data_IF_775701499192
#
_entry.id   IF_775701499192
#
_cell.length_a   1.000
_cell.length_b   1.000
_cell.length_c   1.000
_cell.angle_alpha   90.00
_cell.angle_beta   90.00
_cell.angle_gamma   90.00
#
_symmetry.space_group_name_H-M   'P 1'
#
loop_
_entity.id
_entity.type
_entity.pdbx_description
1 polymer ?
#
# COMPACT_ATOMS: atom_id res chain seq x y z
N UNK A 1 -22.63 28.57 -5.55
CA UNK A 1 -23.41 27.62 -6.11
C UNK A 1 -22.96 26.53 -6.06
N UNK A 2 -23.56 25.54 -5.57
CA UNK A 2 -22.79 24.18 -6.00
C UNK A 2 -22.26 23.22 -6.98
N UNK A 3 -21.11 23.34 -7.43
CA UNK A 3 -20.58 22.89 -8.13
C UNK A 3 -19.96 21.36 -8.50
N UNK A 4 -20.30 20.80 -9.69
CA UNK A 4 -20.27 19.25 -9.82
C UNK A 4 -19.40 18.73 -10.95
N UNK A 5 -19.23 20.08 -11.70
CA UNK A 5 -18.49 19.73 -12.96
C UNK A 5 -16.90 19.56 -12.70
N UNK A 6 -15.96 18.49 -13.71
CA UNK A 6 -14.64 18.39 -13.37
C UNK A 6 -13.97 19.59 -14.41
N UNK A 7 -12.96 19.64 -13.74
CA UNK A 7 -11.98 20.31 -14.62
C UNK A 7 -11.65 19.97 -16.12
N UNK A 8 -10.97 20.40 -16.98
CA UNK A 8 -10.58 19.38 -18.08
C UNK A 8 -9.52 18.62 -17.82
N UNK A 9 -8.74 18.97 -16.93
CA UNK A 9 -7.68 17.81 -16.33
C UNK A 9 -8.10 17.01 -15.31
N UNK A 10 -9.24 17.12 -14.91
CA UNK A 10 -10.08 15.84 -14.02
C UNK A 10 -10.62 14.95 -15.40
N UNK A 11 -11.23 15.89 -16.29
CA UNK A 11 -11.83 14.75 -17.41
C UNK A 11 -11.10 13.85 -18.19
N UNK A 12 -9.91 14.49 -18.86
CA UNK A 12 -8.93 14.19 -19.03
C UNK A 12 -8.13 12.68 -18.81
N UNK A 13 -7.83 12.84 -16.93
CA UNK A 13 -7.57 11.82 -16.18
C UNK A 13 -8.39 10.52 -16.15
N UNK A 14 -9.79 10.86 -15.74
CA UNK A 14 -10.73 10.17 -15.88
C UNK A 14 -11.00 9.25 -17.47
N UNK A 15 -10.76 10.34 -18.24
CA UNK A 15 -10.90 9.69 -19.88
C UNK A 15 -9.73 8.79 -20.48
N UNK A 16 -8.15 8.92 -19.31
CA UNK A 16 -7.35 8.12 -19.88
C UNK A 16 -7.51 6.68 -18.86
N UNK A 17 -8.06 6.93 -17.40
CA UNK A 17 -8.02 5.56 -16.61
C UNK A 17 -9.41 4.74 -17.31
N UNK A 18 -10.84 5.35 -17.41
CA UNK A 18 -11.30 5.06 -18.27
C UNK A 18 -11.07 3.75 -19.55
N UNK A 19 -10.37 4.47 -20.30
CA UNK A 19 -9.64 3.58 -21.63
C UNK A 19 -8.76 2.99 -21.33
N UNK A 20 -8.05 2.99 -20.29
CA UNK A 20 -6.93 1.60 -19.59
C UNK A 20 -7.67 0.81 -19.22
N UNK A 21 -8.90 1.02 -17.99
CA UNK A 21 -9.69 0.24 -17.82
C UNK A 21 -10.07 -0.68 -18.76
N UNK A 22 -10.77 -0.50 -19.82
CA UNK A 22 -11.40 -0.98 -20.88
C UNK A 22 -10.35 -1.70 -21.76
N UNK A 23 -9.14 -1.12 -22.10
CA UNK A 23 -8.65 -2.00 -23.06
C UNK A 23 -7.53 -2.87 -22.10
N UNK A 24 -7.37 -2.67 -21.25
CA UNK A 24 -5.99 -3.42 -20.57
C UNK A 24 -6.66 -4.23 -18.94
N UNK A 25 -7.56 -3.95 -18.46
CA UNK A 25 -8.25 -4.49 -17.23
C UNK A 25 -9.33 -5.79 -17.52
N UNK A 26 -10.28 -5.23 -18.29
CA UNK A 26 -11.60 -5.66 -18.48
C UNK A 26 -10.99 -7.09 -19.24
N UNK A 27 -10.43 -7.38 -20.47
CA UNK A 27 -10.21 -8.36 -20.83
C UNK A 27 -9.31 -9.15 -19.72
N UNK A 28 -8.77 -8.92 -19.02
CA UNK A 28 -7.97 -10.13 -18.17
C UNK A 28 -8.34 -10.35 -17.05
N UNK A 29 -9.55 -9.56 -16.91
CA UNK A 29 -10.18 -9.21 -15.72
C UNK A 29 -10.84 -11.10 -14.71
N UNK A 30 -11.46 -11.69 -15.44
CA UNK A 30 -11.82 -13.02 -16.11
C UNK A 30 -10.87 -14.09 -15.44
N UNK A 31 -9.42 -13.91 -15.79
CA UNK A 31 -8.35 -14.35 -15.77
C UNK A 31 -7.74 -14.42 -14.21
N UNK A 32 -7.56 -13.35 -14.10
CA UNK A 32 -6.90 -13.04 -12.95
C UNK A 32 -7.85 -13.78 -11.28
N UNK A 33 -9.20 -13.42 -11.82
CA UNK A 33 -10.11 -14.37 -10.62
C UNK A 33 -9.85 -15.49 -10.47
N UNK A 34 -10.35 -15.86 -11.72
CA UNK A 34 -9.95 -17.16 -11.62
C UNK A 34 -8.63 -18.01 -11.19
N UNK A 35 -7.53 -17.17 -11.17
CA UNK A 35 -6.44 -17.76 -11.15
C UNK A 35 -5.56 -17.53 -9.91
N UNK A 36 -6.71 -16.06 -9.38
CA UNK A 36 -5.96 -15.85 -8.41
C UNK A 36 -4.18 -15.11 -8.53
N UNK A 37 -3.98 -15.20 -10.20
CA UNK A 37 -2.80 -14.51 -10.33
C UNK A 37 -2.76 -13.05 -9.97
N UNK A 38 -1.75 -12.68 -9.62
CA UNK A 38 -1.15 -11.16 -9.28
C UNK A 38 -1.07 -10.24 -10.89
N UNK A 39 -1.77 -9.21 -10.89
CA UNK A 39 -1.74 -8.57 -12.04
C UNK A 39 -0.13 -7.50 -12.22
N UNK A 40 1.00 -8.01 -12.30
CA UNK A 40 1.94 -7.35 -12.43
C UNK A 40 2.58 -6.55 -13.60
N UNK A 41 1.79 -6.96 -14.79
CA UNK A 41 2.15 -6.47 -16.07
C UNK A 41 0.42 -5.15 -16.37
N UNK A 42 -0.24 -4.88 -15.77
CA UNK A 42 -0.94 -4.65 -15.93
C UNK A 42 -0.73 -2.86 -14.64
N UNK A 43 -0.47 -3.99 -13.88
CA UNK A 43 -0.14 -2.91 -12.39
C UNK A 43 1.22 -1.57 -13.66
N UNK A 44 2.30 -2.34 -14.05
CA UNK A 44 3.35 -1.98 -14.97
C UNK A 44 2.75 -0.69 -15.74
N UNK A 45 2.16 -1.34 -16.79
CA UNK A 45 1.40 -0.13 -17.48
C UNK A 45 0.93 0.97 -17.04
N UNK A 46 -0.24 0.79 -15.90
CA UNK A 46 -0.68 1.88 -14.94
C UNK A 46 0.28 2.64 -14.60
N UNK A 47 1.30 2.20 -13.88
CA UNK A 47 2.58 2.83 -13.16
C UNK A 47 3.65 3.69 -14.15
N UNK A 48 3.58 3.31 -15.34
CA UNK A 48 4.27 3.91 -17.06
C UNK A 48 3.41 5.06 -17.19
N UNK A 49 1.69 5.18 -16.72
CA UNK A 49 0.70 6.14 -17.53
C UNK A 49 0.53 7.43 -16.49
N UNK A 50 0.67 6.87 -15.41
CA UNK A 50 0.95 7.48 -14.51
C UNK A 50 -0.30 7.26 -13.52
N UNK A 51 -0.67 6.16 -13.83
CA UNK A 51 -2.76 6.07 -12.91
C UNK A 51 -1.94 5.19 -11.32
N UNK A 52 -0.95 5.10 -11.47
CA UNK A 52 -0.37 4.88 -9.95
C UNK A 52 0.40 5.77 -9.02
N UNK A 53 0.26 5.44 -7.50
CA UNK A 53 1.18 6.19 -6.40
C UNK A 53 0.15 7.62 -6.79
N UNK A 54 -0.43 8.28 -7.20
CA UNK A 54 -1.13 9.85 -7.70
C UNK A 54 -0.86 10.49 -6.60
N UNK A 55 -0.71 10.28 -5.20
CA UNK A 55 -1.24 11.52 -4.33
C UNK A 55 0.74 11.41 -4.19
N UNK A 56 1.49 10.77 -4.50
CA UNK A 56 3.15 11.22 -3.89
C UNK A 56 3.58 12.51 -4.75
N UNK A 57 4.15 13.62 -3.50
CA UNK A 57 4.29 15.02 -3.97
C UNK A 57 5.20 14.62 -4.84
N UNK A 58 5.19 15.64 -5.28
CA UNK A 58 6.44 16.01 -6.65
C UNK A 58 7.61 15.81 -6.41
N UNK A 59 8.17 16.41 -5.30
CA UNK A 59 9.53 16.62 -4.71
C UNK A 59 9.78 15.27 -4.32
N UNK A 60 9.33 14.28 -4.05
CA UNK A 60 9.28 13.33 -4.61
C UNK A 60 9.40 11.95 -5.81
N UNK A 61 9.02 12.61 -6.48
CA UNK A 61 9.28 12.38 -8.19
C UNK A 61 7.60 11.94 -8.40
N UNK A 62 6.63 12.03 -7.54
CA UNK A 62 4.89 11.64 -7.77
C UNK A 62 4.11 12.54 -9.02
N UNK A 63 3.01 12.34 -9.39
CA UNK A 63 2.09 13.37 -9.55
C UNK A 63 1.88 14.29 -9.19
N UNK A 64 1.60 13.98 -7.41
CA UNK A 64 1.33 15.17 -6.62
C UNK A 64 -0.48 15.29 -6.92
N UNK A 65 -1.27 14.56 -7.58
CA UNK A 65 -2.42 14.67 -7.89
C UNK A 65 -3.12 15.15 -6.24
N UNK A 66 -4.38 15.61 -6.19
CA UNK A 66 -5.63 15.57 -5.34
C UNK A 66 -5.95 14.15 -5.21
N UNK A 67 -6.81 14.34 -3.80
CA UNK A 67 -7.46 13.15 -3.06
C UNK A 67 -8.54 12.78 -4.53
N UNK A 68 -8.89 13.92 -4.86
CA UNK A 68 -9.97 13.91 -6.00
C UNK A 68 -9.70 13.16 -7.16
N UNK A 69 -8.73 13.46 -7.54
CA UNK A 69 -8.12 13.14 -8.67
C UNK A 69 -8.00 11.51 -8.87
N UNK A 70 -7.50 11.41 -7.88
CA UNK A 70 -7.12 10.18 -7.31
C UNK A 70 -8.39 8.64 -6.79
N UNK A 71 -9.63 9.57 -6.49
CA UNK A 71 -10.93 8.90 -6.89
C UNK A 71 -11.30 8.83 -7.84
N UNK A 72 -11.46 9.69 -9.01
CA UNK A 72 -11.99 9.38 -10.26
C UNK A 72 -10.87 8.46 -11.13
N UNK A 73 -9.58 8.45 -10.95
CA UNK A 73 -8.94 7.28 -11.10
C UNK A 73 -9.14 5.89 -11.06
N UNK A 74 -9.58 6.01 -9.44
CA UNK A 74 -9.71 4.45 -8.76
C UNK A 74 -10.95 4.04 -9.34
N UNK A 75 -11.91 4.87 -9.56
CA UNK A 75 -13.42 4.43 -9.35
C UNK A 75 -13.37 3.53 -11.49
N UNK A 76 -12.61 4.23 -12.16
CA UNK A 76 -12.33 4.00 -13.39
C UNK A 76 -11.61 2.66 -13.40
N UNK A 77 -10.52 2.37 -12.96
CA UNK A 77 -9.98 1.41 -12.45
C UNK A 77 -10.56 0.27 -11.65
N UNK A 78 -11.47 0.45 -11.21
CA UNK A 78 -12.27 -0.76 -10.32
C UNK A 78 -13.71 -0.74 -10.93
N UNK A 79 -14.25 -0.13 -12.06
CA UNK A 79 -15.06 -0.24 -13.38
C UNK A 79 -14.21 -1.34 -13.97
N UNK A 80 -13.40 -1.82 -14.30
CA UNK A 80 -12.34 -2.55 -14.77
C UNK A 80 -12.78 -4.30 -14.21
N UNK A 81 -11.98 -3.97 -12.89
CA UNK A 81 -11.95 -5.33 -11.95
C UNK A 81 -11.32 -4.44 -10.16
N UNK A 82 -12.62 -4.72 -9.42
CA UNK A 82 -11.89 -4.26 -8.25
C UNK A 82 -10.77 -4.63 -7.99
N UNK A 83 -10.63 -6.33 -7.96
CA UNK A 83 -9.28 -7.01 -7.34
C UNK A 83 -7.85 -6.34 -8.21
N UNK A 84 -7.64 -5.90 -9.26
CA UNK A 84 -6.88 -5.87 -10.15
C UNK A 84 -6.63 -4.10 -9.34
N UNK A 85 -7.55 -3.14 -9.27
CA UNK A 85 -7.84 -2.03 -8.72
C UNK A 85 -7.17 -1.90 -7.22
N UNK A 86 -7.84 -2.96 -6.52
CA UNK A 86 -6.96 -2.79 -5.24
C UNK A 86 -5.76 -3.55 -5.20
N UNK A 87 -4.46 -4.25 -5.84
CA UNK A 87 -3.66 -4.54 -5.95
C UNK A 87 -2.71 -3.35 -6.38
N UNK A 88 -2.91 -2.50 -6.74
CA UNK A 88 -2.53 -0.94 -7.43
C UNK A 88 -2.66 -0.11 -6.09
N UNK A 89 -3.97 -0.28 -5.60
CA UNK A 89 -4.18 0.97 -4.71
C UNK A 89 -3.85 1.01 -3.81
N UNK A 90 -3.30 -0.29 -2.93
CA UNK A 90 -2.48 -0.71 -1.92
C UNK A 90 -1.42 0.58 -1.61
N UNK A 91 -0.57 0.82 -2.69
CA UNK A 91 0.81 1.51 -2.56
C UNK A 91 -0.05 3.01 -1.76
N UNK A 92 -1.05 3.58 -2.53
CA UNK A 92 -1.60 4.95 -1.65
C UNK A 92 -1.45 4.60 0.02
N UNK A 93 -2.29 3.62 0.54
CA UNK A 93 -2.85 3.10 1.71
C UNK A 93 -1.58 3.15 2.38
N UNK A 94 -0.54 2.06 1.93
CA UNK A 94 0.94 2.06 2.65
C UNK A 94 1.42 3.58 2.39
N UNK A 95 1.64 4.60 1.46
CA UNK A 95 2.15 5.59 1.56
C UNK A 95 1.64 6.51 2.39
N UNK A 96 0.12 6.95 2.36
CA UNK A 96 -0.67 7.62 3.26
C UNK A 96 0.53 8.12 4.33
N UNK A 97 0.61 7.12 5.68
CA UNK A 97 1.26 7.22 6.95
C UNK A 97 2.46 8.21 7.05
N UNK A 98 3.11 7.78 5.44
CA UNK A 98 4.74 8.21 4.82
C UNK A 98 4.23 9.79 4.59
N UNK A 99 3.45 10.02 3.86
CA UNK A 99 3.52 11.75 3.19
C UNK A 99 3.04 12.20 4.59
N UNK A 100 2.01 11.68 5.56
CA UNK A 100 1.43 12.40 6.79
C UNK A 100 2.78 12.97 7.83
N UNK A 101 3.73 11.58 7.78
CA UNK A 101 4.29 11.53 9.09
C UNK A 101 5.47 11.71 8.68
N UNK A 102 6.44 11.06 8.06
CA UNK A 102 7.46 10.69 7.49
C UNK A 102 8.57 12.07 7.38
N UNK A 103 9.77 11.83 7.99
CA UNK A 103 10.74 12.94 7.88
C UNK A 103 10.71 13.00 6.20
N UNK A 104 11.69 13.75 5.72
CA UNK A 104 12.24 13.81 4.37
C UNK A 104 12.77 13.01 3.59
N UNK A 105 13.90 12.19 4.42
CA UNK A 105 14.86 11.44 4.69
C UNK A 105 14.16 9.77 3.97
N UNK A 106 13.00 9.49 4.92
CA UNK A 106 12.08 8.31 4.87
C UNK A 106 11.22 8.61 3.90
N UNK A 107 10.32 9.96 3.27
CA UNK A 107 10.15 9.95 2.19
C UNK A 107 10.94 9.67 0.84
N UNK A 108 11.82 10.67 0.97
CA UNK A 108 13.07 10.36 -0.61
C UNK A 108 12.90 8.77 -0.70
N UNK A 109 13.59 7.86 0.17
CA UNK A 109 13.49 6.68 -0.01
C UNK A 109 12.29 6.20 -0.32
N UNK A 110 11.61 5.84 0.85
CA UNK A 110 10.29 5.18 0.28
C UNK A 110 9.45 5.84 -0.65
N UNK A 111 8.85 6.78 -0.70
CA UNK A 111 7.98 7.40 -2.01
C UNK A 111 8.76 7.10 -2.74
N UNK A 112 10.11 7.93 -2.66
CA UNK A 112 11.23 7.98 -4.42
C UNK A 112 11.30 6.54 -5.13
N UNK A 113 11.42 5.33 -4.27
CA UNK A 113 11.15 4.44 -5.02
C UNK A 113 9.77 3.72 -5.74
N UNK A 114 9.10 4.06 -4.98
CA UNK A 114 7.72 3.83 -5.69
C UNK A 114 7.18 4.62 -7.07
N UNK A 115 8.01 5.72 -6.44
CA UNK A 115 8.13 6.66 -8.14
C UNK A 115 8.99 6.39 -9.06
N UNK A 116 10.25 6.08 -8.76
CA UNK A 116 10.97 5.31 -9.67
C UNK A 116 11.38 4.36 -10.23
N UNK A 117 10.24 3.05 -9.85
CA UNK A 117 9.86 1.43 -9.65
C UNK A 117 8.60 1.07 -9.75
N UNK A 118 8.15 0.21 -10.82
CA UNK A 118 6.76 -0.30 -10.78
C UNK A 118 6.94 -1.44 -9.76
N UNK A 119 6.67 -1.10 -8.61
CA UNK A 119 6.95 -2.24 -7.49
C UNK A 119 5.90 -1.37 -6.48
N UNK A 120 5.88 -2.38 -5.25
CA UNK A 120 4.54 -2.27 -4.52
C UNK A 120 5.04 -2.27 -3.18
N UNK A 121 3.81 -1.36 -2.17
CA UNK A 121 4.23 -1.64 -0.70
C UNK A 121 2.65 -1.78 0.05
N UNK A 122 2.85 -2.30 0.78
CA UNK A 122 1.80 -3.10 2.06
C UNK A 122 1.97 -2.33 3.21
N UNK A 123 0.51 -2.70 3.52
CA UNK A 123 0.53 -1.29 5.31
C UNK A 123 -0.31 -2.47 5.80
N UNK A 124 0.94 -2.66 7.10
CA UNK A 124 0.90 -3.66 7.99
C UNK A 124 0.14 -2.80 9.93
N UNK A 125 -1.33 -2.97 9.53
CA UNK A 125 -1.66 -2.54 10.73
C UNK A 125 -2.44 -3.78 11.61
N UNK A 126 -3.59 -4.03 10.78
CA UNK A 126 -4.47 -5.62 11.19
C UNK A 126 -3.85 -6.94 11.40
N UNK A 127 -4.29 -7.12 13.22
CA UNK A 127 -3.58 -8.26 13.55
C UNK A 127 -4.64 -9.02 13.39
N UNK A 128 -4.34 -10.93 13.99
CA UNK A 128 -5.52 -11.64 14.06
C UNK A 128 -6.47 -11.27 15.11
N UNK A 129 -5.99 -10.62 16.10
CA UNK A 129 -6.75 -10.14 17.52
C UNK A 129 -7.51 -8.80 17.17
N UNK A 130 -6.80 -8.15 16.18
CA UNK A 130 -7.02 -6.16 16.15
C UNK A 130 -7.23 -6.06 14.91
N UNK A 131 -8.62 -5.50 14.52
CA UNK A 131 -9.20 -5.03 13.35
C UNK A 131 -9.69 -3.33 13.12
N UNK A 132 -10.40 -3.28 13.49
CA UNK A 132 -11.38 -1.72 13.58
C UNK A 132 -10.56 -1.16 15.27
N UNK A 133 -10.70 -1.79 16.47
CA UNK A 133 -10.04 -1.56 17.62
C UNK A 133 -8.07 -1.95 17.40
N UNK A 134 -7.68 -0.81 16.52
CA UNK A 134 -6.53 -0.85 16.26
C UNK A 134 -5.38 -0.60 17.40
N UNK A 135 -6.24 -0.14 18.89
CA UNK A 135 -5.63 -0.12 19.95
C UNK A 135 -5.17 -1.40 20.62
N UNK A 136 -5.66 -2.57 20.58
CA UNK A 136 -5.73 -3.69 20.34
C UNK A 136 -4.45 -4.45 19.98
N UNK A 137 -3.97 -3.82 18.97
CA UNK A 137 -2.52 -4.32 18.44
C UNK A 137 -1.82 -5.17 19.37
N UNK A 138 -0.64 -5.87 19.02
CA UNK A 138 0.04 -6.57 20.09
C UNK A 138 1.53 -6.83 19.58
N UNK A 139 2.01 -6.60 17.99
CA UNK A 139 3.15 -5.98 17.63
C UNK A 139 3.58 -5.18 18.36
N UNK A 140 5.13 -5.44 18.67
CA UNK A 140 6.01 -4.40 19.58
C UNK A 140 7.23 -4.19 18.94
N UNK A 141 7.66 -3.05 18.90
CA UNK A 141 8.91 -2.58 18.42
C UNK A 141 9.75 -1.79 19.50
N UNK A 142 11.12 -2.75 19.70
CA UNK A 142 12.24 -2.23 20.88
C UNK A 142 13.22 -1.83 20.77
N UNK A 143 13.27 -0.80 21.17
CA UNK A 143 14.99 -0.15 20.71
C UNK A 143 16.40 -0.91 21.22
N UNK A 144 17.07 -1.10 20.40
CA UNK A 144 18.32 -1.36 21.11
C UNK A 144 19.60 -0.82 20.53
N UNK A 145 20.06 0.41 20.46
CA UNK A 145 20.84 1.05 20.05
C UNK A 145 20.56 1.94 19.30
N UNK A 146 20.92 1.92 18.16
CA UNK A 146 20.47 2.57 17.01
C UNK A 146 19.36 1.97 15.52
N UNK A 147 19.03 0.77 16.86
CA UNK A 147 17.83 -0.21 15.87
C UNK A 147 16.51 -0.39 16.51
N UNK A 148 15.74 -0.59 15.78
CA UNK A 148 14.42 -1.00 16.55
C UNK A 148 14.15 -2.82 16.42
N UNK A 149 13.88 -3.65 17.04
CA UNK A 149 13.68 -4.91 17.25
C UNK A 149 12.50 -4.85 16.93
N UNK A 150 11.56 -5.26 15.85
CA UNK A 150 9.65 -5.76 15.74
C UNK A 150 9.70 -7.52 15.78
N UNK A 151 8.99 -7.20 16.61
CA UNK A 151 7.97 -8.73 16.70
C UNK A 151 6.50 -8.59 17.01
N UNK A 152 6.03 -9.37 16.03
CA UNK A 152 4.57 -9.86 16.58
C UNK A 152 3.94 -10.52 14.88
N UNK A 153 2.96 -10.40 14.89
CA UNK A 153 1.95 -10.98 13.52
C UNK A 153 0.22 -10.06 13.22
N UNK A 154 1.12 -9.76 11.95
CA UNK A 154 -0.24 -8.75 10.97
C UNK A 154 -1.16 -9.68 10.17
N UNK A 155 -2.04 -9.51 10.00
CA UNK A 155 -3.16 -10.16 9.17
C UNK A 155 -3.80 -9.52 7.73
N UNK A 156 -4.57 -10.44 7.45
CA UNK A 156 -5.07 -9.62 5.94
C UNK A 156 -4.46 -8.52 5.17
N UNK A 157 -3.37 -8.61 4.76
CA UNK A 157 -2.17 -7.42 4.37
C UNK A 157 -2.35 -7.57 3.31
N UNK A 158 -2.67 -6.45 2.03
CA UNK A 158 -2.67 -6.31 0.61
C UNK A 158 -1.23 -6.27 0.36
N UNK A 159 -1.05 -6.79 -0.49
CA UNK A 159 0.37 -6.73 -1.46
C UNK A 159 1.36 -7.61 -0.42
N UNK A 160 0.71 -8.26 0.70
CA UNK A 160 1.82 -8.71 1.87
C UNK A 160 3.01 -9.80 1.02
N UNK A 161 2.63 -10.29 -0.02
CA UNK A 161 3.64 -11.18 -1.00
C UNK A 161 4.46 -10.66 -1.35
N UNK A 162 4.64 -9.11 -2.03
CA UNK A 162 4.95 -8.67 -3.53
C UNK A 162 5.31 -7.08 -3.03
N UNK A 163 5.08 -6.92 -2.00
CA UNK A 163 5.42 -4.93 -1.39
C UNK A 163 7.21 -5.62 -1.43
N UNK A 164 7.90 -4.21 -1.59
CA UNK A 164 9.13 -3.98 -1.47
C UNK A 164 9.89 -3.19 -0.08
N UNK A 165 8.31 -2.93 0.60
CA UNK A 165 8.29 -2.70 2.03
C UNK A 165 7.02 -2.69 2.90
N UNK A 166 6.89 -2.34 3.78
CA UNK A 166 5.62 -2.70 4.69
C UNK A 166 5.78 -1.22 5.26
N UNK A 167 4.86 -0.47 5.76
CA UNK A 167 4.42 0.16 6.69
C UNK A 167 3.66 -0.38 7.86
N UNK A 168 4.35 -0.67 9.14
CA UNK A 168 4.00 -1.62 10.05
C UNK A 168 3.72 -0.74 11.51
N UNK A 169 2.54 -0.71 11.87
CA UNK A 169 2.50 0.13 13.06
C UNK A 169 2.49 -1.01 14.18
N UNK A 170 3.49 -0.62 15.46
CA UNK A 170 3.90 -1.39 16.40
C UNK A 170 4.11 -0.46 17.71
N UNK A 171 4.39 -1.31 18.94
CA UNK A 171 4.01 -0.74 20.34
C UNK A 171 5.22 -0.18 20.36
N UNK A 172 5.76 1.23 20.94
CA UNK A 172 7.30 1.34 21.55
C UNK A 172 6.77 1.19 23.08
N UNK A 173 5.88 1.43 23.18
CA UNK A 173 5.64 1.91 25.10
C UNK A 173 3.63 1.68 25.01
N UNK A 174 3.66 -0.11 25.98
CA UNK A 174 2.58 -0.20 25.99
C UNK A 174 1.33 0.46 26.83
N UNK A 175 2.63 0.83 27.86
CA UNK A 175 1.70 1.60 29.06
C UNK A 175 1.01 3.04 28.83
N UNK A 176 1.01 3.23 27.49
CA UNK A 176 0.64 4.66 27.30
C UNK A 176 -0.49 4.05 26.24
N UNK A 177 -0.95 3.08 26.02
CA UNK A 177 -1.72 2.68 25.13
C UNK A 177 -1.69 3.40 23.65
N UNK A 178 -2.55 3.92 23.45
CA UNK A 178 -3.24 4.26 21.41
C UNK A 178 -1.35 5.64 21.27
N UNK A 179 -0.78 6.34 22.33
CA UNK A 179 -0.42 7.06 22.63
C UNK A 179 1.58 6.38 22.34
N UNK A 180 1.48 5.24 22.78
CA UNK A 180 2.59 4.67 22.54
C UNK A 180 2.91 4.03 21.30
N UNK A 181 2.04 4.18 19.95
CA UNK A 181 2.34 3.34 19.08
C UNK A 181 3.47 4.14 18.13
N UNK A 182 3.83 3.66 17.39
CA UNK A 182 4.95 4.68 16.38
C UNK A 182 4.54 3.59 14.87
N UNK A 183 5.02 4.16 14.26
CA UNK A 183 4.59 3.69 12.66
C UNK A 183 6.70 3.71 11.74
N UNK A 184 6.29 1.96 11.39
CA UNK A 184 7.95 1.72 11.09
C UNK A 184 8.22 1.42 9.25
N UNK A 185 8.99 1.50 8.80
CA UNK A 185 9.28 1.61 7.46
C UNK A 185 10.12 0.06 7.25
N UNK A 186 9.88 -1.06 6.81
CA UNK A 186 10.88 -2.61 7.20
C UNK A 186 10.68 -2.31 5.35
N UNK A 187 11.87 -2.15 4.78
CA UNK A 187 12.30 -3.45 3.87
C UNK A 187 11.83 -4.97 3.93
N UNK A 188 11.27 -5.07 3.06
CA UNK A 188 10.41 -6.80 2.85
C UNK A 188 11.77 -7.67 2.87
N UNK A 189 12.94 -7.35 2.47
CA UNK A 189 13.95 -8.20 2.79
C UNK A 189 14.76 -7.99 3.80
N UNK A 190 13.75 -7.38 4.54
CA UNK A 190 14.55 -7.86 6.18
C UNK A 190 14.80 -9.35 6.68
N UNK A 191 15.53 -9.79 7.50
CA UNK A 191 15.88 -10.94 7.93
C UNK A 191 14.75 -11.10 9.27
N UNK A 192 13.68 -11.90 9.62
CA UNK A 192 13.02 -12.25 10.63
C UNK A 192 11.61 -12.19 9.89
N UNK A 193 11.09 -11.58 8.24
CA UNK A 193 10.31 -11.77 8.06
C UNK A 193 9.67 -12.96 7.35
N UNK A 194 8.44 -13.19 7.91
CA UNK A 194 7.61 -14.75 6.81
C UNK A 194 6.73 -14.43 6.33
N UNK A 195 6.38 -14.37 4.98
CA UNK A 195 5.14 -14.40 4.53
C UNK A 195 4.33 -15.62 4.71
N UNK A 196 2.92 -15.21 5.23
CA UNK A 196 2.25 -16.57 4.94
C UNK A 196 1.63 -16.58 3.34
N UNK A 197 1.15 -18.00 3.48
CA UNK A 197 0.45 -17.85 1.93
C UNK A 197 -0.42 -16.97 1.93
N UNK A 198 -0.63 -17.09 -0.02
CA UNK A 198 -1.80 -16.49 -0.22
C UNK A 198 -3.16 -16.62 0.61
N UNK A 199 -4.03 -15.78 1.28
CA UNK A 199 -5.74 -15.95 1.58
C UNK A 199 -6.51 -16.25 0.51
N UNK A 200 -7.35 -17.31 0.19
CA UNK A 200 -8.36 -17.53 -0.46
C UNK A 200 -9.12 -16.62 -0.15
N UNK A 201 -9.72 -15.45 -1.00
CA UNK A 201 -10.06 -14.52 -0.72
C UNK A 201 -11.83 -14.95 -1.66
N UNK A 202 -12.65 -14.48 -0.97
CA UNK A 202 -14.01 -14.86 -1.63
C UNK A 202 -14.13 -14.03 -3.03
N UNK A 203 -13.93 -13.17 -3.42
CA UNK A 203 -13.85 -12.25 -4.02
C UNK A 203 -12.45 -11.32 -4.04
N UNK A 204 -12.02 -10.39 -5.50
CA UNK A 204 -11.23 -9.47 -5.66
C UNK A 204 -10.07 -10.68 -5.47
N UNK A 205 -9.90 -11.70 -6.13
CA UNK A 205 -8.64 -12.57 -6.02
C UNK A 205 -7.33 -12.47 -6.14
N UNK A 206 -7.38 -11.38 -7.69
CA UNK A 206 -6.30 -10.98 -7.98
C UNK A 206 -5.25 -9.94 -6.99
N UNK A 207 -5.81 -9.79 -6.03
CA UNK A 207 -5.09 -9.17 -4.98
C UNK A 207 -4.22 -10.23 -4.08
N UNK A 208 -3.36 -9.80 -3.80
CA UNK A 208 -2.18 -10.68 -2.99
C UNK A 208 -2.01 -10.30 -1.70
N UNK A 209 -3.54 -11.64 -0.65
CA UNK A 209 -3.81 -10.73 0.88
C UNK A 209 -2.86 -11.98 1.29
N UNK A 210 -2.03 -11.54 2.45
CA UNK A 210 -1.42 -12.41 3.43
C UNK A 210 -1.40 -12.51 4.62
N UNK A 211 -1.19 -13.02 5.55
CA UNK A 211 -0.50 -12.73 6.78
C UNK A 211 1.61 -12.49 6.97
N UNK A 212 1.25 -11.76 7.82
CA UNK A 212 2.67 -11.48 7.91
C UNK A 212 3.56 -12.26 9.66
N UNK A 213 4.94 -12.25 9.53
CA UNK A 213 4.83 -12.47 11.00
C UNK A 213 6.53 -12.04 10.82
N UNK A 214 6.55 -10.98 11.76
CA UNK A 214 8.04 -10.33 12.18
C UNK A 214 8.38 -10.85 13.70
N UNK A 215 10.00 -11.83 13.10
CA UNK A 215 10.75 -12.57 14.41
C UNK A 215 11.80 -11.76 14.22
N UNK A 216 12.20 -10.99 15.84
CA UNK A 216 13.52 -10.06 15.97
C UNK A 216 13.58 -9.31 14.59
N UNK A 217 12.77 -8.95 13.82
CA UNK A 217 13.18 -8.03 12.75
C UNK A 217 13.57 -6.72 13.37
N UNK A 218 15.18 -6.43 12.67
CA UNK A 218 15.92 -5.41 13.13
C UNK A 218 15.96 -4.77 11.76
N UNK A 219 15.81 -3.12 12.36
CA UNK A 219 15.39 -2.20 11.50
C UNK A 219 16.20 -0.88 11.84
N UNK A 220 17.35 -0.13 10.78
CA UNK A 220 17.44 0.98 11.89
C UNK A 220 16.64 2.58 12.21
N UNK A 221 16.62 2.62 13.34
CA UNK A 221 15.73 3.72 14.13
C UNK A 221 15.30 4.95 13.31
N UNK A 222 16.15 5.50 12.36
CA UNK A 222 15.32 6.24 11.30
C UNK A 222 14.22 5.89 10.05
N UNK A 223 14.02 4.37 10.14
CA UNK A 223 13.07 3.98 9.78
C UNK A 223 11.61 4.36 10.88
#
# INVERSE_FOLDING_TARGET
VIDFSLSEEQQSLQDLARKFAKEEIIPKAAHHDETGAFPREIAKKAWELGLMNTHIPVEYGGPGLSVLDGCLITEELAYGCTGIATAMEANALASAPVIVAGNDEQKKEFLGLLSAEPVFAAYCVTEPGAGSDVAGIRTTATRVGDEYVINGSKAWITNGGVASWYFVLAYTDQSKKHRGMSGFLVPANSPGITVGKKEMNLGQKASDTRGLTFEDVKIPAKY
#
